data_IF_758246371373
#
_entry.id   IF_758246371373
#
_cell.length_a   1.000
_cell.length_b   1.000
_cell.length_c   1.000
_cell.angle_alpha   90.00
_cell.angle_beta   90.00
_cell.angle_gamma   90.00
#
_symmetry.space_group_name_H-M   'P 1'
#
loop_
_entity.id
_entity.type
_entity.pdbx_description
1 polymer ?
#
# COMPACT_ATOMS: atom_id res chain seq x y z
N UNK A 1 20.84 -8.37 32.17
CA UNK A 1 20.62 -7.39 31.94
C UNK A 1 19.49 -6.52 31.96
N UNK A 2 19.10 -5.34 32.52
CA UNK A 2 17.64 -4.60 32.40
C UNK A 2 17.25 -4.49 31.06
N UNK A 3 15.71 -4.87 30.76
CA UNK A 3 15.28 -4.38 29.36
C UNK A 3 15.38 -2.98 29.04
N UNK A 4 16.08 -2.34 28.03
CA UNK A 4 15.32 -1.53 27.26
C UNK A 4 14.49 -0.56 27.43
N UNK A 5 13.13 0.25 28.26
CA UNK A 5 12.24 0.87 28.25
C UNK A 5 11.84 1.44 27.16
N UNK A 6 10.61 0.88 26.53
CA UNK A 6 9.64 2.28 25.40
C UNK A 6 8.90 2.42 25.93
N UNK A 7 9.52 4.19 25.76
CA UNK A 7 8.11 5.08 26.64
C UNK A 7 6.57 4.83 26.04
N UNK A 8 6.62 5.05 24.18
CA UNK A 8 5.24 4.90 24.00
C UNK A 8 5.10 2.89 23.12
N UNK A 9 3.91 2.77 23.25
CA UNK A 9 3.20 1.30 22.47
C UNK A 9 3.51 1.46 21.06
N UNK A 10 4.13 0.02 20.58
CA UNK A 10 3.92 0.63 18.98
C UNK A 10 2.61 -0.88 18.37
N UNK A 11 2.15 -0.84 17.29
CA UNK A 11 1.19 -0.72 16.94
C UNK A 11 0.93 -2.11 16.24
N UNK A 12 1.20 -3.49 16.51
CA UNK A 12 1.62 -4.87 15.97
C UNK A 12 0.40 -5.41 14.68
N UNK A 13 0.47 -5.90 13.90
CA UNK A 13 -0.25 -6.14 12.68
C UNK A 13 0.47 -7.18 12.91
N UNK A 14 -0.03 -8.41 12.94
CA UNK A 14 0.12 -9.89 12.31
C UNK A 14 -0.43 -10.19 11.07
N UNK A 15 0.11 -11.27 10.75
CA UNK A 15 0.32 -11.88 9.21
C UNK A 15 -0.38 -13.32 9.50
N UNK A 16 0.27 -13.84 8.06
CA UNK A 16 -0.12 -15.20 7.53
C UNK A 16 1.12 -16.12 7.10
N UNK A 17 0.25 -17.54 7.23
CA UNK A 17 1.63 -18.61 6.51
C UNK A 17 3.02 -18.90 7.31
N UNK A 18 4.02 -18.70 6.30
CA UNK A 18 5.52 -18.48 6.67
C UNK A 18 5.68 -17.65 7.60
N UNK A 19 5.39 -15.80 7.26
CA UNK A 19 5.95 -15.01 7.74
C UNK A 19 5.02 -14.51 9.71
N UNK A 20 3.85 -15.24 9.58
CA UNK A 20 3.01 -15.28 11.27
C UNK A 20 4.09 -15.78 12.01
N UNK A 21 4.68 -17.34 11.23
CA UNK A 21 5.27 -18.11 12.80
C UNK A 21 6.82 -17.30 12.59
N UNK A 22 7.66 -16.92 11.50
CA UNK A 22 8.94 -16.20 12.04
C UNK A 22 8.55 -14.79 12.49
N UNK A 23 7.40 -14.39 12.76
CA UNK A 23 7.04 -13.30 12.82
C UNK A 23 7.03 -13.18 15.07
N UNK A 24 6.41 -14.35 14.85
CA UNK A 24 6.38 -14.66 16.91
C UNK A 24 8.18 -15.07 17.22
N UNK A 25 8.92 -15.95 16.63
CA UNK A 25 9.79 -15.84 16.79
C UNK A 25 10.87 -14.77 16.96
N UNK A 26 10.65 -13.90 15.95
CA UNK A 26 11.43 -12.79 16.41
C UNK A 26 11.16 -12.33 17.12
N UNK A 27 9.81 -12.01 17.52
CA UNK A 27 9.12 -11.09 18.96
C UNK A 27 9.75 -11.96 19.83
N UNK A 28 10.12 -13.03 20.35
CA UNK A 28 10.11 -14.57 21.33
C UNK A 28 11.59 -14.10 21.78
N UNK A 29 12.47 -13.93 20.63
CA UNK A 29 14.05 -14.50 20.60
C UNK A 29 14.65 -12.70 20.37
N UNK A 30 14.09 -12.06 19.61
CA UNK A 30 15.06 -11.20 19.73
C UNK A 30 14.31 -9.35 19.67
N UNK A 31 13.39 -9.60 20.02
CA UNK A 31 12.81 -8.16 20.78
C UNK A 31 12.22 -8.50 22.83
N UNK A 32 11.24 -9.17 22.88
CA UNK A 32 11.04 -8.89 24.11
C UNK A 32 12.45 -9.61 25.23
N UNK A 33 12.93 -10.28 24.77
CA UNK A 33 14.51 -10.51 25.53
C UNK A 33 15.01 -8.85 26.33
N UNK A 34 14.61 -7.84 25.16
CA UNK A 34 15.76 -7.05 25.05
C UNK A 34 15.30 -5.90 25.45
N UNK A 35 13.70 -5.91 25.24
CA UNK A 35 13.17 -4.36 25.24
C UNK A 35 11.73 -4.77 26.27
N UNK A 36 11.44 -3.60 26.73
CA UNK A 36 10.07 -3.73 28.01
C UNK A 36 9.13 -2.61 26.77
N UNK A 37 9.16 -3.46 26.18
CA UNK A 37 8.13 -2.59 24.71
C UNK A 37 6.56 -3.48 24.89
N UNK A 38 5.92 -2.12 24.52
CA UNK A 38 4.33 -2.07 24.62
C UNK A 38 3.58 -2.43 23.31
N UNK A 39 3.29 -3.65 23.24
CA UNK A 39 2.81 -3.50 21.33
C UNK A 39 1.16 -3.61 21.60
N UNK A 40 0.61 -3.10 20.99
CA UNK A 40 -1.25 -2.84 20.66
C UNK A 40 -1.35 -3.53 19.32
N UNK A 41 -1.97 -4.66 19.83
CA UNK A 41 -1.94 -5.69 18.90
C UNK A 41 -3.21 -6.01 18.21
N UNK A 42 -2.95 -6.42 16.62
CA UNK A 42 -4.09 -6.52 15.46
C UNK A 42 -3.87 -8.06 14.74
N UNK A 43 -4.74 -8.69 15.23
CA UNK A 43 -4.60 -10.19 13.61
C UNK A 43 -4.81 -9.56 13.01
N UNK A 44 -4.39 -9.37 11.71
CA UNK A 44 -4.53 -9.32 10.26
C UNK A 44 -4.40 -10.66 10.10
N UNK A 45 -4.59 -11.71 10.11
CA UNK A 45 -4.75 -12.81 9.31
C UNK A 45 -5.71 -13.10 8.60
N UNK A 46 -6.46 -13.86 7.57
CA UNK A 46 -6.94 -13.82 6.80
C UNK A 46 -8.61 -14.66 7.35
N UNK A 47 -7.95 -15.56 8.56
CA UNK A 47 -9.28 -15.61 9.04
C UNK A 47 -9.96 -15.13 10.03
N UNK A 48 -8.95 -13.62 10.87
CA UNK A 48 -9.57 -13.22 11.70
C UNK A 48 -10.13 -11.96 10.88
N UNK A 49 -10.01 -11.53 10.02
CA UNK A 49 -10.48 -10.20 8.69
C UNK A 49 -11.35 -11.28 8.81
N UNK A 50 -11.62 -12.02 7.96
CA UNK A 50 -13.05 -12.84 7.43
C UNK A 50 -13.82 -12.72 8.76
N UNK A 51 -13.49 -13.06 9.99
CA UNK A 51 -14.44 -12.99 11.19
C UNK A 51 -14.62 -11.53 11.74
N UNK A 52 -14.33 -10.78 11.62
CA UNK A 52 -14.41 -9.42 11.68
C UNK A 52 -15.10 -8.20 10.51
N UNK A 53 -15.17 -8.96 9.75
CA UNK A 53 -15.61 -8.81 7.94
C UNK A 53 -14.70 -7.05 7.54
N UNK A 54 -13.10 -7.59 8.06
CA UNK A 54 -12.50 -6.60 7.56
C UNK A 54 -12.24 -5.46 8.50
N UNK A 55 -13.19 -5.23 9.47
CA UNK A 55 -13.03 -4.26 10.41
C UNK A 55 -11.50 -4.26 11.13
N UNK A 56 -10.99 -5.21 11.31
CA UNK A 56 -9.64 -5.33 12.39
C UNK A 56 -8.70 -4.69 11.65
N UNK A 57 -8.52 -4.68 9.91
CA UNK A 57 -7.84 -3.76 9.38
C UNK A 57 -7.60 -2.51 9.22
N UNK A 58 -9.11 -1.85 9.54
CA UNK A 58 -9.68 -0.28 9.73
C UNK A 58 -8.93 0.01 10.80
N UNK A 59 -9.12 -0.63 12.12
CA UNK A 59 -8.88 0.08 13.61
C UNK A 59 -7.47 -0.03 13.59
N UNK A 60 -6.50 -1.33 13.34
CA UNK A 60 -5.03 -1.10 13.34
C UNK A 60 -4.83 0.14 12.50
N UNK A 61 -5.49 0.39 11.45
CA UNK A 61 -4.62 1.67 10.51
C UNK A 61 -5.22 3.45 11.48
N UNK A 62 -5.98 2.50 12.04
CA UNK A 62 -6.58 4.40 13.36
C UNK A 62 -5.84 4.36 14.51
N UNK A 63 -4.72 3.11 15.05
CA UNK A 63 -4.21 3.02 15.66
C UNK A 63 -2.71 3.31 15.70
N UNK A 64 -2.69 3.30 14.24
CA UNK A 64 -1.37 3.60 13.71
C UNK A 64 -1.36 4.90 13.28
N UNK A 65 -2.49 5.89 13.21
CA UNK A 65 -2.54 7.34 13.45
C UNK A 65 -2.77 7.59 14.78
N UNK A 66 -2.90 7.06 15.71
CA UNK A 66 -3.16 7.54 17.17
C UNK A 66 -1.46 7.04 17.88
N UNK A 67 -0.92 6.05 17.27
CA UNK A 67 0.51 5.90 18.02
C UNK A 67 1.76 6.56 17.27
N UNK A 68 1.30 6.64 16.58
CA UNK A 68 2.68 7.29 14.86
C UNK A 68 3.70 6.17 14.70
N UNK A 69 3.39 5.01 15.17
CA UNK A 69 4.30 3.67 14.76
C UNK A 69 3.43 2.20 14.60
N UNK A 70 3.82 1.67 13.62
CA UNK A 70 2.95 0.56 13.24
C UNK A 70 4.35 -0.29 12.68
N UNK A 71 4.48 -1.88 13.19
CA UNK A 71 5.05 -3.00 12.30
C UNK A 71 3.75 -3.86 12.36
N UNK A 72 4.37 -4.09 11.11
CA UNK A 72 3.24 -5.20 9.67
C UNK A 72 3.79 -6.32 9.71
N UNK A 73 3.38 -7.73 9.49
CA UNK A 73 3.18 -8.53 8.90
C UNK A 73 3.10 -9.15 7.78
N UNK A 74 3.33 -9.48 7.10
CA UNK A 74 2.92 -10.08 5.57
C UNK A 74 1.65 -10.51 5.70
N UNK A 75 0.49 -10.31 5.02
CA UNK A 75 -0.11 -11.06 5.02
C UNK A 75 -1.19 -11.72 3.55
N UNK A 76 -2.03 -12.56 3.29
CA UNK A 76 -2.97 -12.66 2.12
C UNK A 76 -3.76 -11.50 1.70
N UNK A 77 -3.76 -11.24 0.16
CA UNK A 77 -4.78 -10.86 -0.40
C UNK A 77 -5.71 -11.99 -1.24
N UNK A 78 -6.70 -12.02 -0.84
CA UNK A 78 -7.56 -13.60 -1.66
C UNK A 78 -7.80 -12.89 -2.38
N UNK A 79 -7.47 -14.26 -3.65
CA UNK A 79 -8.21 -14.35 -5.00
C UNK A 79 -9.32 -15.69 -4.74
N UNK A 80 -9.76 -15.96 -5.96
CA UNK A 80 -10.69 -17.06 -5.86
C UNK A 80 -10.60 -18.61 -5.17
N UNK A 81 -8.79 -18.66 -5.42
CA UNK A 81 -8.34 -20.02 -4.91
C UNK A 81 -8.23 -19.70 -3.29
N UNK A 82 -7.75 -18.92 -2.80
CA UNK A 82 -7.71 -18.54 -1.22
C UNK A 82 -9.02 -18.52 -0.63
N UNK A 83 -10.21 -17.94 -1.60
CA UNK A 83 -11.96 -18.18 -0.83
C UNK A 83 -11.82 -19.34 -1.01
N UNK A 84 -11.78 -20.35 -1.66
CA UNK A 84 -11.72 -21.77 -1.61
C UNK A 84 -11.19 -22.69 -0.46
N UNK A 85 -9.86 -21.75 -0.35
CA UNK A 85 -9.40 -22.75 0.46
C UNK A 85 -9.36 -22.31 1.97
N UNK A 86 -9.63 -21.10 2.06
CA UNK A 86 -9.89 -20.81 3.64
C UNK A 86 -11.31 -20.64 4.29
N UNK A 87 -12.27 -20.78 2.75
CA UNK A 87 -14.00 -20.77 3.08
C UNK A 87 -14.35 -19.67 3.46
N UNK A 88 -13.71 -18.45 3.17
CA UNK A 88 -14.03 -16.88 2.85
C UNK A 88 -15.62 -16.65 2.96
N UNK A 89 -15.88 -15.60 2.92
CA UNK A 89 -16.99 -14.95 3.04
C UNK A 89 -17.38 -14.63 1.61
N UNK A 90 -16.12 -13.86 1.16
CA UNK A 90 -15.91 -12.95 0.18
C UNK A 90 -14.41 -12.74 -0.32
N UNK A 91 -14.09 -12.09 -1.34
CA UNK A 91 -12.62 -12.17 -1.62
C UNK A 91 -12.43 -10.63 -1.28
N UNK A 92 -12.15 -10.60 0.04
CA UNK A 92 -11.12 -9.37 1.04
C UNK A 92 -10.19 -8.55 0.19
N UNK A 93 -10.19 -7.31 0.43
CA UNK A 93 -9.12 -6.43 -0.08
C UNK A 93 -7.90 -6.33 0.21
N UNK A 94 -6.83 -5.96 -0.17
CA UNK A 94 -5.71 -6.28 0.23
C UNK A 94 -5.66 -5.05 1.49
N UNK A 95 -4.79 -5.67 2.61
CA UNK A 95 -5.12 -4.92 4.11
C UNK A 95 -3.72 -3.83 3.57
N UNK A 96 -2.94 -4.19 3.01
CA UNK A 96 -2.15 -2.87 2.42
C UNK A 96 -2.51 -1.77 2.19
N UNK A 97 -3.39 -2.24 1.00
CA UNK A 97 -3.94 -1.36 0.44
C UNK A 97 -5.16 -0.42 1.32
N UNK A 98 -6.18 -1.04 1.92
CA UNK A 98 -6.89 -0.05 2.71
C UNK A 98 -5.47 0.49 4.06
N UNK A 99 -4.44 -0.05 4.80
CA UNK A 99 -4.22 0.84 5.54
C UNK A 99 -2.91 1.99 4.80
N UNK A 100 -2.70 1.81 3.77
CA UNK A 100 -2.19 3.13 3.05
C UNK A 100 -2.96 4.47 2.59
N UNK A 101 -4.79 3.98 2.80
CA UNK A 101 -5.64 4.21 2.52
C UNK A 101 -6.14 5.59 3.33
N UNK A 102 -5.77 4.92 4.49
CA UNK A 102 -6.45 5.51 5.62
C UNK A 102 -5.56 6.10 5.98
N UNK A 103 -3.98 5.73 6.23
CA UNK A 103 -2.63 6.68 6.22
C UNK A 103 -1.69 8.00 5.53
N UNK A 104 -2.26 7.33 4.17
CA UNK A 104 -1.64 8.38 3.03
C UNK A 104 -0.28 8.18 3.42
N UNK A 105 0.69 8.44 2.40
CA UNK A 105 2.10 8.68 2.72
C UNK A 105 2.93 7.81 1.52
N UNK A 106 4.08 7.97 1.41
CA UNK A 106 5.39 7.62 0.60
C UNK A 106 5.75 6.49 1.17
N UNK A 107 5.93 4.84 0.40
CA UNK A 107 6.80 4.31 0.77
C UNK A 107 8.05 3.89 0.83
N UNK A 108 9.36 4.09 1.14
CA UNK A 108 10.40 3.64 0.59
C UNK A 108 10.98 2.33 0.72
N UNK A 109 11.43 2.02 -0.49
CA UNK A 109 11.89 0.72 -0.52
C UNK A 109 13.69 0.39 -0.75
N UNK A 110 14.25 0.18 0.45
CA UNK A 110 15.78 0.19 -0.19
C UNK A 110 16.28 -1.44 -0.04
N UNK A 111 17.29 -1.81 -0.78
CA UNK A 111 17.78 -3.18 -0.39
C UNK A 111 19.10 -2.97 1.05
N UNK A 112 18.61 -4.32 1.51
CA UNK A 112 19.61 -4.74 2.46
C UNK A 112 20.84 -5.48 1.90
N UNK A 113 22.12 -4.71 2.05
CA UNK A 113 23.17 -4.97 0.88
C UNK A 113 24.40 -6.29 2.13
N UNK A 114 24.62 -6.99 1.36
CA UNK A 114 25.42 -8.28 2.05
C UNK A 114 26.84 -8.46 1.10
N UNK A 115 27.95 -7.71 2.08
CA UNK A 115 29.29 -8.18 0.98
C UNK A 115 29.31 -9.34 0.38
N UNK A 116 29.10 -10.53 0.69
CA UNK A 116 29.10 -12.02 0.11
C UNK A 116 28.22 -12.26 -0.87
N UNK A 117 26.93 -11.48 -0.61
CA UNK A 117 26.31 -11.91 -1.99
C UNK A 117 26.43 -11.12 -3.38
N UNK A 118 26.61 -12.05 -4.40
CA UNK A 118 26.59 -11.24 -5.84
C UNK A 118 25.45 -10.20 -6.06
N UNK A 119 25.42 -9.01 -6.97
CA UNK A 119 24.64 -8.85 -7.63
C UNK A 119 24.38 -9.12 -8.53
N UNK A 120 23.09 -9.24 -9.24
CA UNK A 120 22.51 -9.97 -10.79
C UNK A 120 22.93 -8.57 -12.00
N UNK A 121 23.07 -7.33 -10.88
CA UNK A 121 22.97 -6.29 -12.53
C UNK A 121 24.75 -5.30 -11.44
N UNK A 122 25.84 -5.95 -11.86
CA UNK A 122 27.32 -5.35 -11.52
C UNK A 122 27.53 -3.97 -11.51
N UNK A 123 26.69 -3.28 -12.49
CA UNK A 123 27.34 -2.13 -12.17
C UNK A 123 26.11 -1.56 -11.16
N UNK A 124 25.45 -1.59 -10.11
CA UNK A 124 24.75 -1.16 -8.79
C UNK A 124 25.87 -1.21 -7.79
N UNK A 125 26.66 -0.47 -7.88
CA UNK A 125 27.65 -0.18 -6.94
C UNK A 125 27.18 0.45 -5.55
N UNK A 126 26.01 1.13 -5.63
CA UNK A 126 25.36 2.01 -4.85
C UNK A 126 23.78 1.51 -4.31
N UNK A 127 23.38 1.60 -3.30
CA UNK A 127 21.33 1.43 -3.11
C UNK A 127 20.53 2.07 -4.36
N UNK A 128 19.68 1.66 -4.59
CA UNK A 128 18.77 2.43 -4.94
C UNK A 128 17.67 2.25 -4.14
N UNK A 129 16.74 3.54 -3.64
CA UNK A 129 15.55 3.48 -3.51
C UNK A 129 14.71 4.12 -3.45
N UNK A 130 13.55 3.33 -3.85
CA UNK A 130 12.45 3.34 -4.43
C UNK A 130 11.33 4.22 -3.80
N UNK A 131 11.13 5.34 -4.05
CA UNK A 131 9.92 6.18 -2.84
C UNK A 131 8.58 5.98 -3.84
N UNK A 132 7.49 5.31 -3.52
CA UNK A 132 6.34 4.85 -3.98
C UNK A 132 5.43 5.46 -3.32
N UNK A 133 4.77 6.43 -4.79
CA UNK A 133 3.19 6.95 -4.29
C UNK A 133 2.47 5.70 -3.94
N UNK A 134 1.49 5.85 -2.45
CA UNK A 134 0.75 5.20 -1.95
C UNK A 134 -0.90 5.32 -2.33
N UNK A 135 -0.92 6.07 -2.95
CA UNK A 135 -2.46 6.36 -3.26
C UNK A 135 -3.26 6.85 -4.63
N UNK A 136 -4.14 6.21 -4.77
CA UNK A 136 -4.72 6.55 -5.90
C UNK A 136 -4.68 5.64 -6.77
N UNK A 137 -4.69 6.14 -8.05
CA UNK A 137 -4.07 5.36 -9.50
C UNK A 137 -4.74 4.32 -9.60
N UNK A 138 -4.39 2.77 -10.18
CA UNK A 138 -5.00 1.87 -10.73
C UNK A 138 -5.35 1.42 -9.39
N UNK A 139 -4.60 1.40 -8.14
CA UNK A 139 -4.74 0.87 -6.81
C UNK A 139 -6.53 1.25 -6.19
N UNK A 140 -7.14 1.96 -7.04
CA UNK A 140 -8.25 3.02 -6.56
C UNK A 140 -9.17 3.21 -8.00
N UNK A 141 -8.96 2.55 -9.31
CA UNK A 141 -9.28 2.29 -10.47
C UNK A 141 -10.58 1.36 -9.79
N UNK A 142 -11.87 1.98 -10.81
CA UNK A 142 -13.20 1.21 -10.82
C UNK A 142 -12.88 0.71 -12.42
N UNK A 143 -13.05 -0.98 -12.59
CA UNK A 143 -12.79 -1.55 -14.25
C UNK A 143 -14.14 -2.24 -13.92
N UNK A 144 -14.46 -2.60 -15.52
CA UNK A 144 -15.50 -3.21 -16.07
C UNK A 144 -15.50 -3.81 -16.93
N UNK A 145 -15.85 -5.05 -17.84
CA UNK A 145 -16.57 -5.68 -18.82
C UNK A 145 -18.02 -4.72 -19.38
N UNK A 146 -17.44 -4.75 -20.94
CA UNK A 146 -18.94 -4.36 -21.44
C UNK A 146 -19.16 -5.16 -22.33
N UNK A 147 -20.38 -5.77 -22.78
CA UNK A 147 -20.85 -6.44 -23.43
C UNK A 147 -20.95 -6.37 -24.70
N UNK A 148 -20.75 -5.38 -25.49
CA UNK A 148 -20.27 -5.47 -26.78
C UNK A 148 -20.33 -3.41 -27.20
N UNK A 149 -20.95 -3.58 -28.65
CA UNK A 149 -21.43 -2.36 -29.43
C UNK A 149 -21.55 -1.22 -28.42
N UNK A 150 -21.29 -0.05 -28.39
CA UNK A 150 -21.63 1.22 -27.37
C UNK A 150 -20.35 1.84 -26.92
N UNK A 151 -21.12 3.30 -26.61
CA UNK A 151 -20.27 4.62 -26.31
C UNK A 151 -19.68 4.56 -24.97
N UNK A 152 -18.47 4.56 -24.77
CA UNK A 152 -17.70 4.91 -23.03
C UNK A 152 -17.65 6.31 -23.13
N UNK A 153 -17.90 7.15 -22.04
CA UNK A 153 -17.91 8.30 -21.88
C UNK A 153 -16.95 8.11 -20.25
N UNK A 154 -16.78 8.96 -19.79
CA UNK A 154 -16.12 9.70 -18.36
C UNK A 154 -16.43 11.22 -17.99
N UNK A 155 -17.20 11.27 -16.88
CA UNK A 155 -17.94 12.37 -16.44
C UNK A 155 -17.34 12.96 -14.89
N UNK A 156 -17.49 13.84 -14.94
CA UNK A 156 -17.22 14.83 -13.63
C UNK A 156 -18.51 15.90 -13.50
N UNK A 157 -19.24 15.66 -12.28
CA UNK A 157 -20.46 16.66 -11.58
C UNK A 157 -19.79 17.09 -10.39
N UNK A 158 -19.31 18.71 -10.16
CA UNK A 158 -18.97 19.51 -9.75
C UNK A 158 -20.31 19.84 -8.10
N UNK A 159 -20.25 19.90 -7.28
CA UNK A 159 -20.70 20.45 -6.28
C UNK A 159 -21.62 21.98 -6.40
N UNK A 160 -21.21 22.49 -7.59
CA UNK A 160 -21.27 23.38 -7.93
C UNK A 160 -22.49 23.60 -9.26
N UNK A 161 -22.68 23.01 -9.89
CA UNK A 161 -23.48 22.30 -10.81
C UNK A 161 -22.54 22.01 -12.55
N UNK A 162 -21.39 22.09 -12.18
CA UNK A 162 -20.26 22.19 -13.46
C UNK A 162 -20.29 20.56 -13.83
N UNK A 163 -19.93 20.05 -15.04
CA UNK A 163 -20.34 19.38 -15.83
C UNK A 163 -19.04 19.08 -16.67
N UNK A 164 -18.28 18.33 -16.51
CA UNK A 164 -17.43 17.82 -17.51
C UNK A 164 -17.66 16.47 -18.07
N UNK A 165 -17.63 16.33 -19.57
CA UNK A 165 -17.90 15.06 -20.05
C UNK A 165 -17.11 14.94 -21.14
N UNK A 166 -16.24 14.27 -21.34
CA UNK A 166 -15.22 13.23 -22.04
C UNK A 166 -15.97 11.85 -22.71
N UNK A 167 -15.95 11.62 -24.58
CA UNK A 167 -16.11 10.57 -24.88
C UNK A 167 -14.56 10.00 -24.69
N UNK A 168 -14.14 8.61 -24.05
CA UNK A 168 -13.54 7.86 -24.31
C UNK A 168 -12.98 6.97 -25.37
N UNK A 169 -14.32 6.27 -26.02
CA UNK A 169 -14.03 5.37 -27.18
C UNK A 169 -15.57 5.12 -26.85
N UNK A 170 -15.88 5.11 -28.93
CA UNK A 170 -16.67 4.49 -29.84
C UNK A 170 -16.22 2.49 -30.10
N UNK A 171 -17.04 2.25 -28.53
CA UNK A 171 -16.61 0.43 -28.86
C UNK A 171 -16.98 -0.31 -29.82
N UNK A 172 -16.61 -0.94 -31.06
CA UNK A 172 -17.02 -1.98 -32.05
C UNK A 172 -17.80 -3.37 -31.51
N UNK A 173 -17.39 -3.44 -30.41
CA UNK A 173 -17.96 -4.66 -29.53
C UNK A 173 -17.55 -4.56 -27.92
N UNK A 174 -17.31 -6.41 -27.92
CA UNK A 174 -16.98 -6.54 -26.05
C UNK A 174 -15.62 -5.73 -25.92
N UNK A 175 -15.61 -5.27 -24.59
CA UNK A 175 -14.27 -5.22 -23.81
C UNK A 175 -13.94 -4.46 -22.67
N UNK A 176 -12.87 -4.16 -21.90
CA UNK A 176 -12.71 -4.09 -20.57
C UNK A 176 -12.83 -2.09 -20.57
N UNK A 177 -13.37 -1.73 -19.87
CA UNK A 177 -12.41 0.07 -19.14
C UNK A 177 -12.49 -0.06 -17.78
N UNK A 178 -11.61 1.18 -17.74
CA UNK A 178 -11.31 1.43 -16.24
C UNK A 178 -11.14 2.82 -15.91
N UNK A 179 -11.46 3.23 -15.21
CA UNK A 179 -11.15 4.97 -14.89
C UNK A 179 -10.42 4.95 -13.41
N UNK A 180 -9.08 6.09 -13.28
CA UNK A 180 -8.41 6.16 -12.36
C UNK A 180 -8.44 7.52 -11.73
N UNK A 181 -8.00 7.70 -10.66
CA UNK A 181 -8.03 9.55 -10.18
C UNK A 181 -6.46 9.66 -9.20
N UNK A 182 -6.07 10.76 -9.09
CA UNK A 182 -5.63 11.07 -7.53
C UNK A 182 -5.61 12.52 -7.51
N UNK A 183 -5.25 13.23 -6.42
CA UNK A 183 -5.42 13.82 -5.68
C UNK A 183 -4.44 15.07 -5.47
N UNK A 184 -4.46 16.34 -5.77
CA UNK A 184 -3.33 17.45 -5.74
C UNK A 184 -2.19 17.48 -4.45
N UNK A 185 -3.58 17.38 -3.08
CA UNK A 185 -3.07 17.39 -1.44
C UNK A 185 -1.97 16.19 -1.38
N UNK A 186 -2.27 14.42 -2.25
CA UNK A 186 -1.92 13.35 -1.75
C UNK A 186 -0.08 13.26 -3.36
N UNK A 187 -0.33 14.31 -4.36
CA UNK A 187 1.24 14.07 -5.12
C UNK A 187 1.64 15.17 -4.74
N UNK A 188 1.38 16.31 -4.06
CA UNK A 188 1.86 17.32 -2.56
C UNK A 188 2.79 16.74 -1.62
N UNK A 189 2.00 16.02 -1.19
CA UNK A 189 3.18 14.99 0.10
C UNK A 189 3.71 14.19 -0.58
N UNK A 190 3.42 13.38 -1.43
CA UNK A 190 4.33 12.59 -2.06
C UNK A 190 5.83 12.94 -2.45
N UNK A 191 5.71 14.51 -3.48
CA UNK A 191 6.76 15.22 -3.51
C UNK A 191 7.96 15.41 -2.37
N UNK A 192 7.13 16.13 -1.21
CA UNK A 192 7.59 16.88 0.11
C UNK A 192 8.16 15.00 0.85
N UNK A 193 7.51 14.26 0.86
CA UNK A 193 8.41 12.99 1.45
C UNK A 193 9.52 13.01 0.55
N UNK A 194 9.42 12.53 -0.71
CA UNK A 194 10.80 12.52 -1.73
C UNK A 194 11.73 12.77 -1.59
N UNK A 195 11.41 14.72 -1.64
CA UNK A 195 12.73 15.36 -1.62
C UNK A 195 12.92 15.52 -0.41
N UNK A 196 12.67 15.73 1.12
CA UNK A 196 13.15 14.99 2.38
C UNK A 196 13.79 13.90 2.40
N UNK A 197 13.22 13.28 2.29
CA UNK A 197 14.27 11.64 2.03
C UNK A 197 15.84 11.66 1.36
N UNK A 198 15.32 12.50 0.33
CA UNK A 198 16.54 12.59 -0.86
C UNK A 198 17.78 13.69 0.55
N UNK A 199 17.50 14.54 0.55
CA UNK A 199 17.86 15.76 1.31
C UNK A 199 18.43 15.14 2.18
N UNK A 200 17.37 14.03 3.38
CA UNK A 200 18.19 13.55 4.84
C UNK A 200 19.22 12.64 4.20
N UNK A 201 18.78 11.57 3.40
CA UNK A 201 20.11 10.57 2.91
C UNK A 201 21.28 11.27 1.85
N UNK A 202 20.83 12.44 1.46
CA UNK A 202 22.07 13.12 0.43
C UNK A 202 21.98 12.19 -0.66
N UNK A 203 21.02 11.89 -1.20
CA UNK A 203 20.75 11.72 -2.79
C UNK A 203 20.46 12.39 -3.79
N UNK A 204 20.36 12.45 -4.67
CA UNK A 204 19.98 12.80 -6.07
C UNK A 204 18.73 12.11 -5.44
N UNK A 205 17.02 12.82 -6.29
CA UNK A 205 16.22 12.48 -6.42
C UNK A 205 15.41 12.62 -7.99
N UNK A 206 15.27 11.31 -8.57
CA UNK A 206 14.37 11.14 -9.72
C UNK A 206 13.30 10.85 -9.64
N UNK A 207 12.23 11.75 -10.91
CA UNK A 207 11.05 11.38 -10.86
C UNK A 207 10.63 11.18 -12.15
N UNK A 208 9.77 10.27 -12.42
CA UNK A 208 9.66 10.24 -13.77
C UNK A 208 8.21 9.71 -14.41
N UNK A 209 7.76 9.95 -15.35
CA UNK A 209 6.17 10.10 -15.70
C UNK A 209 5.97 9.48 -17.04
N UNK A 210 4.77 9.66 -17.72
CA UNK A 210 4.73 9.78 -19.31
C UNK A 210 3.71 10.57 -19.49
N UNK A 211 4.18 12.05 -19.20
CA UNK A 211 3.24 13.10 -19.48
C UNK A 211 2.98 13.62 -21.05
N UNK A 212 4.09 12.77 -21.79
CA UNK A 212 4.17 13.11 -23.42
C UNK A 212 2.73 12.47 -24.13
N UNK A 213 2.37 11.61 -22.92
CA UNK A 213 0.58 11.00 -23.41
C UNK A 213 -0.13 11.00 -22.38
N UNK A 214 -0.08 11.13 -21.31
CA UNK A 214 -1.20 11.55 -20.22
C UNK A 214 -0.61 12.82 -19.91
N UNK A 215 -1.29 13.89 -20.85
CA UNK A 215 -0.93 15.57 -20.64
C UNK A 215 -1.40 15.55 -19.32
N UNK A 216 -2.15 15.49 -19.13
CA UNK A 216 -3.16 16.46 -18.07
C UNK A 216 -2.85 15.24 -16.45
N UNK A 217 -2.78 14.13 -16.71
CA UNK A 217 -2.25 13.37 -15.62
C UNK A 217 -1.49 13.19 -14.67
N UNK A 218 -0.40 13.06 -16.06
CA UNK A 218 1.21 13.24 -15.31
C UNK A 218 1.82 14.33 -15.52
N UNK A 219 1.49 15.00 -16.29
CA UNK A 219 2.05 16.53 -16.12
C UNK A 219 1.51 17.35 -15.46
#
# INVERSE_FOLDING_TARGET
>A
MAKIKVANPVVELDGDEMTRIIWQFIKDKLIHPYLDLKLEYYDLGIEHRDATNDQVTIDSANAIKKWGVGVKCATITPDEARVEEFKLKKMWKSPNGTIRNILGGTIFREPIIMKNVPRLVPGWTKPIVVGRHAFGDQYRATDFRFPGKGKLTIKFVGEDGQVIEHEVYDAPGAGVAMAMYNLDESIREFARASLNYGLLRNFPVYLSTKNTILKAYDG
#
